data_IF_353085713555
#
_entry.id   IF_353085713555
#
_cell.length_a   1.000
_cell.length_b   1.000
_cell.length_c   1.000
_cell.angle_alpha   90.00
_cell.angle_beta   90.00
_cell.angle_gamma   90.00
#
_symmetry.space_group_name_H-M   'P 1'
#
loop_
_entity.id
_entity.type
_entity.pdbx_description
1 polymer ?
#
# COMPACT_ATOMS: atom_id res chain seq x y z
N UNK A 1 11.84 2.32 -12.05
CA UNK A 1 10.88 2.50 -12.23
C UNK A 1 10.37 3.43 -11.00
N UNK A 2 10.09 3.32 -9.91
CA UNK A 2 9.25 3.90 -9.24
C UNK A 2 9.70 4.48 -7.96
N UNK A 3 11.22 3.98 -7.83
CA UNK A 3 12.08 4.50 -6.57
C UNK A 3 11.29 3.73 -4.81
N UNK A 4 10.28 2.77 -5.38
CA UNK A 4 10.05 2.22 -4.25
C UNK A 4 11.58 1.00 -3.84
N UNK A 5 10.85 0.19 -2.86
CA UNK A 5 11.56 -1.15 -2.58
C UNK A 5 11.28 -1.96 -3.32
N UNK A 6 11.79 -3.58 -3.55
CA UNK A 6 11.29 -4.61 -4.72
C UNK A 6 10.41 -5.47 -3.44
N UNK A 7 10.13 -6.84 -4.02
CA UNK A 7 9.43 -7.64 -3.44
C UNK A 7 10.57 -8.50 -2.12
N UNK A 8 11.72 -9.05 -2.55
CA UNK A 8 12.82 -9.18 -1.96
C UNK A 8 13.30 -8.77 -0.92
N UNK A 9 12.70 -7.29 -1.04
CA UNK A 9 13.30 -6.35 0.56
C UNK A 9 12.19 -6.55 1.53
N UNK A 10 11.16 -5.92 0.93
CA UNK A 10 9.51 -6.48 1.95
C UNK A 10 10.00 -7.83 2.32
N UNK A 11 10.08 -9.07 1.69
CA UNK A 11 9.77 -10.51 2.25
C UNK A 11 10.71 -10.78 3.44
N UNK A 12 12.40 -10.13 3.43
CA UNK A 12 12.90 -9.89 4.52
C UNK A 12 12.90 -9.08 5.68
N UNK A 13 12.20 -8.17 5.26
CA UNK A 13 12.12 -6.62 6.68
C UNK A 13 10.64 -7.30 6.82
N UNK A 14 9.41 -7.37 6.19
CA UNK A 14 8.22 -8.39 7.09
C UNK A 14 8.64 -9.01 8.12
N UNK A 15 9.38 -9.84 8.22
CA UNK A 15 9.25 -10.86 8.87
C UNK A 15 10.06 -10.65 10.53
N UNK A 16 11.63 -9.63 10.04
CA UNK A 16 11.18 -8.61 11.12
C UNK A 16 10.90 -7.60 11.80
N UNK A 17 9.95 -7.18 11.44
CA UNK A 17 8.85 -6.06 11.97
C UNK A 17 7.84 -7.03 12.61
N UNK A 18 7.32 -8.03 12.39
CA UNK A 18 6.62 -8.71 13.00
C UNK A 18 6.89 -9.36 14.35
N UNK A 19 8.53 -9.66 14.12
CA UNK A 19 9.24 -10.40 15.56
C UNK A 19 9.37 -9.05 16.13
N UNK A 20 9.65 -7.88 15.89
CA UNK A 20 9.81 -6.71 16.86
C UNK A 20 8.40 -6.29 17.47
N UNK A 21 7.24 -6.41 16.30
CA UNK A 21 5.82 -6.09 17.17
C UNK A 21 5.24 -7.15 18.07
N UNK A 22 5.32 -8.62 18.16
CA UNK A 22 5.48 -9.42 18.85
C UNK A 22 5.68 -9.17 20.34
N UNK A 23 7.26 -8.40 20.15
CA UNK A 23 7.79 -8.30 21.79
C UNK A 23 7.96 -6.96 22.36
N UNK A 24 7.14 -6.30 21.62
CA UNK A 24 6.94 -4.78 21.97
C UNK A 24 4.96 -4.94 21.91
N UNK A 25 4.73 -5.81 21.78
CA UNK A 25 3.12 -6.07 21.58
C UNK A 25 2.40 -4.73 20.75
N UNK A 26 2.71 -4.32 19.69
CA UNK A 26 2.14 -3.26 19.00
C UNK A 26 1.69 -4.09 17.67
N UNK A 27 0.52 -3.20 16.90
CA UNK A 27 0.18 -3.93 15.60
C UNK A 27 1.15 -3.73 14.41
N UNK A 28 1.29 -4.36 13.24
CA UNK A 28 1.59 -4.28 12.39
C UNK A 28 0.85 -4.28 10.91
N UNK A 29 0.30 -3.51 10.82
CA UNK A 29 -0.54 -2.98 9.28
C UNK A 29 0.12 -3.07 7.69
N UNK A 30 -0.79 -4.35 7.17
CA UNK A 30 0.01 -4.54 5.34
C UNK A 30 -1.54 -3.84 4.63
N UNK A 31 -0.91 -3.20 3.56
CA UNK A 31 -1.97 -2.82 2.46
C UNK A 31 -1.25 -3.10 1.40
N UNK A 32 -2.22 -3.87 0.55
CA UNK A 32 -2.13 -4.45 -0.78
C UNK A 32 -3.20 -3.13 -1.99
N UNK A 33 -1.99 -3.22 -2.42
CA UNK A 33 -2.90 -2.16 -3.88
C UNK A 33 -2.57 -2.40 -5.44
N UNK A 34 -3.18 -2.44 -5.91
CA UNK A 34 -3.25 -2.77 -7.27
C UNK A 34 -4.13 -2.12 -8.29
N UNK A 35 -3.57 -1.06 -9.29
CA UNK A 35 -4.21 -0.57 -10.19
C UNK A 35 -5.41 -0.98 -11.15
N UNK A 36 -6.57 -0.50 -11.11
CA UNK A 36 -7.58 -0.60 -12.04
C UNK A 36 -7.59 -0.59 -13.41
N UNK A 37 -7.85 -1.89 -13.94
CA UNK A 37 -7.86 -1.73 -15.64
C UNK A 37 -6.49 -1.19 -15.99
N UNK A 38 -5.34 -1.38 -15.53
CA UNK A 38 -4.17 -1.08 -15.66
C UNK A 38 -3.54 -1.91 -17.79
N UNK A 39 -3.86 -2.98 -17.49
CA UNK A 39 -3.81 -3.30 -19.17
C UNK A 39 -4.24 -2.46 -20.01
N UNK A 40 -5.38 -2.15 -19.76
CA UNK A 40 -6.46 -1.40 -20.45
C UNK A 40 -5.81 -0.35 -20.75
N UNK A 41 -4.69 0.53 -19.78
CA UNK A 41 -3.41 1.77 -19.83
C UNK A 41 -2.92 1.30 -21.19
N UNK A 42 -2.07 -0.06 -20.29
CA UNK A 42 -0.78 -0.39 -21.77
C UNK A 42 -1.80 -0.79 -22.88
N UNK A 43 -2.46 -1.58 -23.30
CA UNK A 43 -3.25 -1.69 -24.65
C UNK A 43 -3.34 -0.22 -25.56
N UNK A 44 -4.03 0.63 -24.92
CA UNK A 44 -4.65 1.62 -25.16
C UNK A 44 -3.31 2.81 -25.50
N UNK A 45 -2.74 3.09 -24.93
CA UNK A 45 -1.61 4.15 -24.98
C UNK A 45 -0.63 3.77 -24.54
N UNK A 46 0.26 2.50 -24.69
CA UNK A 46 1.31 2.07 -25.04
C UNK A 46 1.96 1.69 -23.69
N UNK A 47 3.12 0.84 -23.62
CA UNK A 47 3.98 0.30 -21.93
C UNK A 47 4.41 1.81 -21.20
N UNK A 48 5.32 2.88 -22.19
CA UNK A 48 5.68 3.56 -21.86
C UNK A 48 4.32 4.90 -21.09
N UNK A 49 3.52 4.91 -21.06
CA UNK A 49 2.04 5.49 -20.53
C UNK A 49 1.86 4.77 -19.08
N UNK A 50 1.70 3.40 -19.02
CA UNK A 50 1.81 2.23 -18.31
C UNK A 50 2.78 2.85 -16.95
N UNK A 51 4.14 3.28 -17.66
CA UNK A 51 5.67 3.33 -16.93
C UNK A 51 5.35 4.44 -15.98
N UNK A 52 4.43 5.30 -16.87
CA UNK A 52 4.46 6.84 -16.28
C UNK A 52 3.21 6.99 -14.72
N UNK A 53 2.13 6.20 -15.08
CA UNK A 53 1.15 5.75 -14.17
C UNK A 53 1.79 4.73 -12.83
N UNK A 54 2.85 3.82 -13.38
CA UNK A 54 3.64 3.33 -11.84
C UNK A 54 4.63 4.64 -11.43
N UNK A 55 5.27 5.16 -12.34
CA UNK A 55 6.20 6.28 -11.51
C UNK A 55 5.82 7.20 -10.66
N UNK A 56 4.29 8.05 -11.70
CA UNK A 56 3.35 8.94 -10.89
C UNK A 56 3.05 8.53 -8.95
N UNK A 57 2.52 7.14 -9.82
CA UNK A 57 1.95 6.53 -8.15
C UNK A 57 2.59 5.98 -6.94
N UNK A 58 4.02 5.47 -7.90
CA UNK A 58 5.40 5.26 -6.69
C UNK A 58 5.49 6.51 -5.84
N UNK A 59 5.94 7.61 -6.88
CA UNK A 59 6.43 9.00 -5.90
C UNK A 59 4.74 9.75 -4.68
N UNK A 60 3.74 9.07 -4.98
CA UNK A 60 2.49 9.76 -4.32
C UNK A 60 3.05 8.62 -3.34
N UNK A 61 3.17 7.40 -3.11
CA UNK A 61 3.04 6.29 -2.38
C UNK A 61 4.55 7.25 -1.43
N UNK A 62 5.26 7.08 -1.87
CA UNK A 62 6.89 7.63 -1.46
C UNK A 62 6.23 9.10 -0.32
N UNK A 63 5.76 9.87 -0.71
CA UNK A 63 5.48 11.11 -0.38
C UNK A 63 4.38 10.92 1.06
N UNK A 64 3.67 10.08 0.93
CA UNK A 64 2.80 9.11 1.94
C UNK A 64 3.51 8.36 2.98
N UNK A 65 4.48 8.08 2.43
CA UNK A 65 4.98 7.34 3.32
C UNK A 65 5.74 7.59 5.03
N UNK A 66 5.79 7.33 5.79
CA UNK A 66 7.01 7.58 7.23
C UNK A 66 7.75 6.90 6.50
N UNK A 67 9.25 7.41 7.80
CA UNK A 67 10.49 7.00 7.95
C UNK A 67 10.34 4.89 7.93
N UNK A 68 9.43 5.04 8.86
CA UNK A 68 9.41 3.73 9.76
C UNK A 68 8.51 2.82 8.57
N UNK A 69 7.45 3.26 7.55
CA UNK A 69 6.94 2.69 6.23
C UNK A 69 8.08 2.39 5.25
N UNK A 70 7.39 0.57 5.08
CA UNK A 70 8.01 0.52 3.73
C UNK A 70 7.18 -0.26 2.68
N UNK A 71 7.51 0.68 1.20
CA UNK A 71 6.74 1.25 0.36
C UNK A 71 7.41 0.10 -0.72
N UNK A 72 6.72 -0.85 -1.13
CA UNK A 72 6.92 -1.67 -1.72
C UNK A 72 6.34 -1.99 -3.78
N UNK A 73 7.21 -1.77 -5.01
CA UNK A 73 6.85 -2.35 -5.73
C UNK A 73 6.48 -4.07 -5.98
N UNK A 74 5.82 -4.91 -5.39
CA UNK A 74 5.28 -6.17 -5.17
C UNK A 74 5.50 -6.79 -6.62
N UNK A 75 4.88 -6.84 -7.65
CA UNK A 75 4.85 -6.92 -8.89
C UNK A 75 4.75 -5.99 -10.05
N UNK A 76 3.88 -6.28 -10.92
CA UNK A 76 3.84 -5.63 -12.58
C UNK A 76 3.54 -4.25 -12.05
N UNK A 77 2.10 -4.29 -11.70
CA UNK A 77 1.01 -3.34 -11.04
C UNK A 77 0.68 -2.99 -9.65
N UNK A 78 1.46 -3.99 -8.81
CA UNK A 78 0.93 -4.24 -7.28
C UNK A 78 1.89 -3.68 -6.55
N UNK A 79 1.54 -3.24 -5.74
CA UNK A 79 2.09 -2.22 -3.99
C UNK A 79 1.96 -2.74 -2.95
N UNK A 80 2.85 -2.83 -2.03
CA UNK A 80 2.31 -3.02 -1.16
C UNK A 80 3.00 -2.68 0.17
N UNK A 81 2.32 -1.73 0.90
CA UNK A 81 2.92 -0.72 2.20
C UNK A 81 2.65 -1.62 3.22
N UNK A 82 3.82 -2.09 4.63
CA UNK A 82 3.78 -2.31 5.45
C UNK A 82 3.95 -1.13 6.39
N UNK A 83 3.31 -0.97 7.76
CA UNK A 83 3.01 -0.13 8.88
C UNK A 83 3.42 -0.49 9.99
N UNK A 84 4.52 -0.46 10.45
CA UNK A 84 4.75 -0.98 11.38
C UNK A 84 4.76 -0.11 12.71
N UNK A 85 3.92 -0.31 13.93
CA UNK A 85 2.98 0.40 15.11
C UNK A 85 2.08 1.11 14.25
N UNK A 86 1.24 0.44 13.37
CA UNK A 86 -0.24 0.96 12.89
C UNK A 86 -1.11 0.03 13.01
N UNK A 87 -2.40 0.66 13.98
CA UNK A 87 -3.53 -0.25 13.43
C UNK A 87 -4.58 -0.16 12.45
N UNK A 88 -5.04 -1.43 12.38
CA UNK A 88 -5.75 -1.69 10.91
C UNK A 88 -6.68 0.09 10.67
N UNK A 89 -7.44 0.34 11.67
CA UNK A 89 -8.29 1.20 11.64
C UNK A 89 -7.81 2.66 10.53
N UNK A 90 -6.39 3.36 11.03
CA UNK A 90 -5.60 3.71 10.67
C UNK A 90 -4.49 3.63 9.44
N UNK A 91 -4.73 2.27 9.23
CA UNK A 91 -4.38 1.66 8.19
C UNK A 91 -5.09 1.87 7.34
N UNK A 92 -6.34 1.13 7.30
CA UNK A 92 -7.38 1.67 6.16
C UNK A 92 -7.46 3.19 6.16
N UNK A 93 -7.67 4.17 7.07
CA UNK A 93 -7.87 5.58 6.53
C UNK A 93 -6.60 5.79 5.34
N UNK A 94 -5.62 5.18 6.02
CA UNK A 94 -4.12 6.40 4.94
C UNK A 94 -4.67 5.14 3.64
N UNK A 95 -4.90 4.50 3.59
CA UNK A 95 -5.45 3.99 2.85
C UNK A 95 -6.68 4.98 1.16
N UNK A 96 -6.98 4.97 2.22
CA UNK A 96 -8.45 5.42 1.45
C UNK A 96 -7.81 6.78 1.16
N UNK A 97 -7.38 7.30 1.74
CA UNK A 97 -6.67 8.71 1.85
C UNK A 97 -5.53 8.62 0.38
N UNK A 98 -4.90 7.45 0.20
CA UNK A 98 -3.95 7.39 -0.97
C UNK A 98 -5.20 6.70 -2.53
N UNK A 99 -5.98 6.09 -2.02
CA UNK A 99 -7.19 5.86 -3.22
C UNK A 99 -7.83 6.87 -3.65
N UNK A 100 -7.57 7.88 -2.96
CA UNK A 100 -8.77 9.28 -2.99
C UNK A 100 -7.65 10.27 -3.79
N UNK A 101 -6.42 10.35 -3.58
CA UNK A 101 -5.62 10.81 -4.10
C UNK A 101 -5.11 10.26 -5.38
N UNK A 102 -4.93 8.97 -5.17
CA UNK A 102 -4.25 8.67 -7.09
C UNK A 102 -5.94 8.95 -8.06
N UNK A 103 -6.90 8.86 -7.47
CA UNK A 103 -8.40 8.97 -8.55
C UNK A 103 -8.42 10.59 -8.72
N UNK A 104 -8.13 11.72 -7.82
CA UNK A 104 -8.32 12.67 -8.06
C UNK A 104 -7.16 13.37 -8.96
N UNK A 105 -5.58 12.45 -9.08
CA UNK A 105 -4.82 12.93 -9.76
C UNK A 105 -4.33 12.41 -11.04
N UNK A 106 -5.21 12.45 -11.99
CA UNK A 106 -4.82 11.87 -13.25
C UNK A 106 -3.48 11.83 -13.87
N UNK A 107 -2.49 11.26 -14.56
CA UNK A 107 -1.41 10.65 -14.66
C UNK A 107 -1.46 11.72 -15.96
N UNK A 108 -0.23 12.63 -16.41
CA UNK A 108 0.45 13.31 -17.85
C UNK A 108 0.83 12.14 -17.94
N UNK A 109 0.86 11.84 -19.40
CA UNK A 109 1.40 11.43 -20.85
C UNK A 109 1.63 11.79 -21.80
N UNK A 110 2.88 12.43 -22.32
CA UNK A 110 2.70 13.17 -23.34
C UNK A 110 1.75 14.60 -23.62
N UNK A 111 0.62 14.86 -24.25
CA UNK A 111 -0.40 15.46 -24.46
C UNK A 111 -1.87 15.06 -23.83
N UNK A 112 -1.73 14.08 -23.58
CA UNK A 112 -3.13 12.94 -22.67
C UNK A 112 -2.93 13.13 -21.18
N UNK A 113 -3.89 13.06 -20.85
CA UNK A 113 -4.14 12.93 -19.24
C UNK A 113 -5.11 11.40 -18.90
N UNK A 114 -4.28 10.56 -18.15
CA UNK A 114 -4.80 9.08 -17.95
C UNK A 114 -5.48 9.26 -16.84
N UNK A 115 -6.99 8.92 -16.39
CA UNK A 115 -7.37 8.88 -15.13
C UNK A 115 -7.11 7.19 -14.60
N UNK A 116 -6.87 7.12 -13.46
CA UNK A 116 -6.31 5.90 -12.70
C UNK A 116 -7.26 5.88 -11.28
N UNK A 117 -7.76 4.32 -11.34
CA UNK A 117 -8.38 4.08 -10.17
C UNK A 117 -7.15 3.24 -9.42
N UNK A 118 -7.29 2.94 -8.43
CA UNK A 118 -6.44 1.90 -7.49
C UNK A 118 -7.84 1.24 -6.61
N UNK A 119 -7.34 -0.30 -6.33
CA UNK A 119 -8.25 -0.94 -5.20
C UNK A 119 -7.15 -1.68 -4.39
N UNK A 120 -7.62 -1.69 -3.01
CA UNK A 120 -6.89 -1.56 -1.81
C UNK A 120 -7.51 -3.14 -0.96
N UNK A 121 -6.38 -3.46 -0.25
CA UNK A 121 -7.03 -4.75 0.68
C UNK A 121 -6.08 -4.26 2.09
N UNK A 122 -6.28 -3.83 2.88
CA UNK A 122 -5.80 -4.32 4.63
C UNK A 122 -5.68 -5.76 5.72
N UNK A 123 -4.86 -5.75 5.81
CA UNK A 123 -4.65 -6.77 6.92
C UNK A 123 -3.49 -6.35 8.07
N UNK A 124 -3.83 -6.93 9.21
CA UNK A 124 -2.90 -6.49 10.15
C UNK A 124 -2.85 -7.96 11.23
N UNK A 125 -1.58 -7.65 11.89
CA UNK A 125 -1.20 -8.65 13.04
C UNK A 125 -1.42 -7.98 14.47
N UNK A 126 -1.66 -8.76 15.09
CA UNK A 126 -1.89 -9.74 14.81
C UNK A 126 -3.13 -10.93 14.68
N UNK A 127 -4.31 -9.64 14.17
CA UNK A 127 -5.81 -10.55 14.45
C UNK A 127 -5.76 -11.00 12.79
N UNK A 128 -5.16 -10.92 11.81
CA UNK A 128 -5.30 -11.40 10.70
C UNK A 128 -4.33 -12.44 9.74
N UNK A 129 -3.13 -12.53 10.93
CA UNK A 129 -2.34 -13.32 10.82
C UNK A 129 -1.37 -13.48 11.44
N UNK A 130 -0.56 -14.04 11.79
CA UNK A 130 0.90 -14.78 12.62
C UNK A 130 2.06 -13.96 11.64
N UNK A 131 2.16 -14.73 10.71
CA UNK A 131 3.40 -14.23 9.44
C UNK A 131 2.92 -13.65 8.40
N UNK A 132 4.24 -13.09 7.85
CA UNK A 132 4.10 -11.89 7.17
C UNK A 132 3.43 -13.26 5.61
N UNK A 133 3.70 -14.14 5.18
CA UNK A 133 2.61 -14.87 4.40
C UNK A 133 1.37 -15.16 4.73
N UNK A 134 1.06 -14.69 6.03
CA UNK A 134 -0.59 -15.22 6.54
C UNK A 134 -0.91 -13.76 6.12
N UNK A 135 -0.28 -12.36 6.17
CA UNK A 135 -0.97 -10.62 6.42
C UNK A 135 -0.94 -10.62 4.71
N UNK A 136 0.02 -11.36 3.84
CA UNK A 136 0.35 -10.63 2.80
C UNK A 136 -1.25 -11.35 2.14
N UNK A 137 -1.40 -13.28 1.94
CA UNK A 137 -2.56 -13.68 1.49
C UNK A 137 -3.87 -12.88 2.46
N UNK A 138 -3.69 -12.32 3.18
CA UNK A 138 -4.95 -11.58 4.13
C UNK A 138 -5.21 -10.08 3.69
N UNK A 139 -4.41 -9.90 3.25
CA UNK A 139 -4.61 -8.36 2.40
C UNK A 139 -4.66 -8.26 0.73
N UNK A 140 -4.43 -10.04 0.03
CA UNK A 140 -4.93 -9.81 -1.62
C UNK A 140 -6.61 -10.52 -1.06
N UNK A 141 -6.85 -11.06 -0.12
CA UNK A 141 -8.27 -11.54 -0.18
C UNK A 141 -8.95 -10.31 -0.34
N UNK A 142 -8.58 -9.40 0.71
CA UNK A 142 -9.32 -8.20 0.72
C UNK A 142 -9.08 -7.26 -0.68
N UNK A 143 -8.16 -7.59 -1.10
CA UNK A 143 -7.89 -6.49 -2.12
C UNK A 143 -8.43 -7.21 -3.70
N UNK A 144 -8.75 -8.55 -3.26
CA UNK A 144 -9.28 -9.32 -4.22
C UNK A 144 -11.43 -8.88 -3.94
N UNK A 145 -11.53 -8.82 -2.95
CA UNK A 145 -12.92 -8.68 -2.55
C UNK A 145 -13.35 -6.99 -3.14
N UNK A 146 -12.11 -5.70 -2.58
CA UNK A 146 -12.01 -4.72 -3.54
C UNK A 146 -12.37 -4.33 -4.82
N UNK A 147 -12.05 -5.49 -5.67
CA UNK A 147 -11.40 -5.52 -7.34
C UNK A 147 -13.15 -6.00 -7.13
N UNK A 148 -13.50 -7.27 -6.94
CA UNK A 148 -15.07 -7.69 -7.23
C UNK A 148 -16.06 -6.61 -6.67
N UNK A 149 -15.77 -5.84 -5.56
CA UNK A 149 -16.60 -5.15 -5.53
C UNK A 149 -17.07 -3.44 -5.61
N UNK A 150 -16.43 -3.97 -7.45
CA UNK A 150 -16.49 -2.03 -8.19
C UNK A 150 -15.09 -1.62 -7.94
N UNK A 151 -14.61 -2.45 -7.97
CA UNK A 151 -12.87 -1.30 -7.83
C UNK A 151 -12.80 -0.20 -7.14
N UNK A 152 -11.84 0.77 -7.23
CA UNK A 152 -11.70 2.20 -6.78
C UNK A 152 -11.67 2.01 -5.12
N UNK A 153 -11.80 1.31 -4.39
CA UNK A 153 -12.51 1.14 -2.74
C UNK A 153 -10.82 0.44 -2.21
N UNK A 154 -10.85 0.61 -0.77
CA UNK A 154 -10.45 -0.44 0.31
C UNK A 154 -11.60 -1.09 0.72
N UNK A 155 -10.87 -2.56 1.42
CA UNK A 155 -10.99 -3.18 2.16
C UNK A 155 -10.84 -4.06 3.15
N UNK A 156 -11.18 -4.25 4.33
CA UNK A 156 -10.17 -5.17 5.18
C UNK A 156 -10.46 -6.65 5.53
N UNK A 157 -9.70 -7.18 5.53
CA UNK A 157 -9.81 -8.28 5.68
C UNK A 157 -10.88 -8.91 6.48
N UNK A 158 -10.99 -7.78 8.25
CA UNK A 158 -11.57 -8.00 9.03
C UNK A 158 -13.17 -8.12 8.39
N UNK A 159 -13.81 -7.40 7.66
CA UNK A 159 -15.24 -7.25 6.96
C UNK A 159 -15.45 -8.63 6.21
N UNK A 160 -14.65 -9.24 6.02
CA UNK A 160 -14.83 -10.43 5.15
C UNK A 160 -14.96 -11.65 5.93
N UNK A 161 -14.78 -11.81 7.14
CA UNK A 161 -15.23 -12.68 8.33
C UNK A 161 -16.58 -12.78 8.57
N UNK A 162 -17.20 -14.11 8.63
CA UNK A 162 -18.45 -14.07 9.08
C UNK A 162 -18.69 -13.87 10.30
N UNK A 163 -17.93 -14.06 10.95
CA UNK A 163 -18.73 -13.18 12.50
C UNK A 163 -18.07 -11.82 12.70
N UNK A 164 -19.06 -10.93 11.88
CA UNK A 164 -19.27 -9.79 11.87
C UNK A 164 -18.47 -8.99 13.83
N UNK A 165 -17.32 -9.48 14.27
CA UNK A 165 -17.53 -8.77 15.11
C UNK A 165 -16.68 -7.43 15.38
N UNK A 166 -17.71 -6.47 14.82
CA UNK A 166 -17.41 -4.97 15.09
C UNK A 166 -17.00 -4.58 16.44
N UNK A 167 -15.64 -4.73 16.68
CA UNK A 167 -14.56 -3.78 17.77
C UNK A 167 -14.57 -2.47 17.31
N UNK A 168 -15.65 -1.67 16.97
CA UNK A 168 -15.27 -0.43 17.42
C UNK A 168 -14.92 0.02 18.92
N UNK A 169 -14.20 -0.19 18.77
CA UNK A 169 -13.49 0.89 20.20
C UNK A 169 -13.37 2.03 19.93
N UNK A 170 -13.92 3.10 19.57
CA UNK A 170 -14.04 4.56 20.06
C UNK A 170 -12.55 5.22 19.96
N UNK A 171 -11.88 5.03 18.92
CA UNK A 171 -10.10 5.79 19.30
C UNK A 171 -10.89 7.72 18.62
N UNK A 172 -11.29 8.28 19.30
CA UNK A 172 -11.39 9.56 20.25
C UNK A 172 -10.11 10.10 20.07
N UNK A 173 -9.46 10.46 19.06
CA UNK A 173 -8.27 11.80 18.68
C UNK A 173 -8.14 12.33 17.45
N UNK A 174 -7.66 13.18 17.41
CA UNK A 174 -7.81 14.14 16.17
C UNK A 174 -6.97 13.71 14.95
N UNK A 175 -7.21 13.36 13.96
CA UNK A 175 -6.67 12.33 12.52
C UNK A 175 -5.43 13.19 12.14
N UNK A 176 -4.50 13.24 12.55
CA UNK A 176 -3.26 14.90 12.13
C UNK A 176 -2.86 13.76 10.45
N UNK A 177 -2.89 14.94 9.90
CA UNK A 177 -2.93 14.32 8.40
C UNK A 177 -1.47 13.78 8.13
N UNK A 178 -1.62 13.02 7.33
CA UNK A 178 -0.57 11.89 6.71
C UNK A 178 0.47 13.37 6.21
N UNK A 179 1.87 12.85 6.99
CA UNK A 179 3.30 13.82 7.06
C UNK A 179 3.72 13.54 5.90
N UNK A 180 3.61 14.65 4.85
CA UNK A 180 4.61 14.36 3.36
C UNK A 180 6.37 14.21 4.09
N UNK A 181 7.00 13.55 3.48
CA UNK A 181 8.62 12.88 3.99
C UNK A 181 9.02 13.95 3.32
N UNK A 182 10.03 14.75 3.82
CA UNK A 182 10.72 15.50 3.87
C UNK A 182 12.26 14.53 3.32
N UNK A 183 11.87 14.71 1.50
CA UNK A 183 13.24 14.34 0.60
C UNK A 183 14.34 14.45 1.05
N UNK A 184 14.78 14.87 1.96
CA UNK A 184 16.36 14.63 2.34
C UNK A 184 17.09 13.45 2.62
N UNK A 185 16.48 13.08 3.74
CA UNK A 185 16.76 11.28 4.09
C UNK A 185 17.26 10.05 3.27
N UNK A 186 16.44 9.96 1.64
CA UNK A 186 16.43 9.05 0.92
C UNK A 186 17.53 9.05 -0.10
N UNK A 187 18.13 9.94 -0.57
CA UNK A 187 19.15 10.46 -1.50
C UNK A 187 20.85 10.10 -0.96
N UNK A 188 20.86 9.09 0.42
CA UNK A 188 21.99 8.50 0.70
C UNK A 188 21.58 7.02 0.88
N UNK A 189 21.03 6.24 0.72
CA UNK A 189 20.66 5.11 0.87
C UNK A 189 20.50 4.01 -0.85
N UNK A 190 21.47 4.68 -1.62
CA UNK A 190 21.49 3.67 -3.24
C UNK A 190 22.63 2.75 -2.50
N UNK A 191 22.54 0.99 -2.32
CA UNK A 191 23.20 0.19 -2.53
C UNK A 191 24.21 0.36 -3.42
N UNK A 192 25.56 -0.11 -3.58
CA UNK A 192 26.49 0.06 -4.39
C UNK A 192 26.48 -1.46 -5.62
N UNK A 193 26.21 -1.19 -6.35
CA UNK A 193 26.19 -1.98 -7.52
C UNK A 193 28.12 -3.05 -7.02
N UNK A 194 27.75 -4.30 -6.90
CA UNK A 194 28.75 -4.89 -6.85
C UNK A 194 29.33 -5.31 -7.95
N UNK A 195 30.31 -5.12 -9.20
CA UNK A 195 30.74 -5.90 -10.26
C UNK A 195 30.39 -7.33 -10.27
#
# INVERSE_FOLDING_TARGET
LTGLYNRRYLDATLERELTLARRKGHAVSVVMCDFDHFKIVNDRYGHPAGDDVLRTSGAMMMRRSRSSDISCRYGGEEFVLVMPEMPEELAYERAEQLRAEIEATPVRHANITIPVTASFGVASFPQDGKSGVELLAAADKALYAAKRGGRNQVKRFADLRPDGCNHLQEISGPIEAWPARDNAAQASFMPAERR
#
